data_IF_937506928115
#
_entry.id   IF_937506928115
#
_cell.length_a   1.000
_cell.length_b   1.000
_cell.length_c   1.000
_cell.angle_alpha   90.00
_cell.angle_beta   90.00
_cell.angle_gamma   90.00
#
_symmetry.space_group_name_H-M   'P 1'
#
loop_
_entity.id
_entity.type
_entity.pdbx_description
1 polymer ?
#
# COMPACT_ATOMS: atom_id res chain seq x y z
N UNK A 1 7.13 -73.16 15.88
CA UNK A 1 5.83 -73.16 16.23
C UNK A 1 6.11 -71.50 16.21
N UNK A 2 5.35 -70.52 15.00
CA UNK A 2 5.55 -69.25 14.58
C UNK A 2 4.03 -68.90 14.80
N UNK A 3 3.55 -68.21 15.79
CA UNK A 3 2.21 -67.84 16.25
C UNK A 3 1.75 -66.22 15.21
N UNK A 4 1.53 -66.29 14.27
CA UNK A 4 0.80 -65.08 13.74
C UNK A 4 -0.07 -64.57 14.31
N UNK A 5 -0.16 -63.11 14.73
CA UNK A 5 -1.56 -61.82 15.22
C UNK A 5 -1.81 -62.01 13.82
N UNK A 6 -3.02 -62.11 13.57
CA UNK A 6 -3.94 -61.33 12.39
C UNK A 6 -4.25 -60.20 13.32
N UNK A 7 -3.75 -58.91 12.84
CA UNK A 7 -4.36 -57.38 13.63
C UNK A 7 -6.18 -57.04 12.32
N UNK A 8 -7.27 -57.41 12.88
CA UNK A 8 -8.18 -56.72 12.20
C UNK A 8 -7.95 -55.20 11.64
N UNK A 9 -8.02 -55.10 10.38
CA UNK A 9 -7.95 -53.74 10.05
C UNK A 9 -9.68 -53.39 9.73
N UNK A 10 -9.43 -52.10 10.85
CA UNK A 10 -10.69 -51.53 11.44
C UNK A 10 -10.79 -50.35 10.18
N UNK A 11 -11.80 -50.83 9.15
CA UNK A 11 -12.14 -49.49 7.96
C UNK A 11 -13.35 -48.74 8.88
N UNK A 12 -13.02 -47.46 9.19
CA UNK A 12 -13.31 -46.10 9.62
C UNK A 12 -14.02 -45.84 8.46
N UNK A 13 -15.49 -46.30 8.28
CA UNK A 13 -16.51 -45.41 7.17
C UNK A 13 -16.92 -44.16 7.82
N UNK A 14 -15.83 -43.31 7.24
CA UNK A 14 -16.59 -41.72 7.44
C UNK A 14 -17.37 -41.40 6.75
N UNK A 15 -19.17 -41.58 7.69
CA UNK A 15 -20.07 -41.18 7.15
C UNK A 15 -19.94 -39.55 6.25
N UNK A 16 -19.52 -38.94 5.68
CA UNK A 16 -19.46 -37.79 5.92
C UNK A 16 -21.55 -37.12 5.35
N UNK A 17 -21.90 -36.86 6.85
CA UNK A 17 -23.24 -36.16 6.84
C UNK A 17 -23.21 -35.16 5.99
N UNK A 18 -23.63 -34.64 4.94
CA UNK A 18 -23.85 -33.86 4.35
C UNK A 18 -25.06 -33.71 4.51
N UNK A 19 -25.21 -32.22 5.64
CA UNK A 19 -25.87 -32.03 6.10
C UNK A 19 -26.59 -30.78 4.86
N UNK A 20 -27.40 -31.05 4.08
CA UNK A 20 -28.02 -30.53 2.99
C UNK A 20 -29.02 -29.56 4.17
N UNK A 21 -28.24 -28.72 4.40
CA UNK A 21 -29.03 -27.49 4.79
C UNK A 21 -29.80 -26.83 3.56
N UNK A 22 -30.99 -27.25 3.57
CA UNK A 22 -32.24 -26.57 2.87
C UNK A 22 -32.02 -25.31 3.71
N UNK A 23 -32.08 -24.32 3.02
CA UNK A 23 -32.16 -22.99 3.76
C UNK A 23 -33.87 -23.32 4.01
N UNK A 24 -34.25 -22.75 5.43
CA UNK A 24 -35.38 -22.77 6.02
C UNK A 24 -36.12 -21.60 5.34
N UNK A 25 -37.37 -21.56 4.97
CA UNK A 25 -37.91 -20.77 4.44
C UNK A 25 -37.97 -19.46 5.17
N UNK A 26 -36.47 -19.30 5.74
CA UNK A 26 -36.93 -17.75 5.99
C UNK A 26 -36.70 -16.47 5.11
N UNK A 27 -36.85 -15.34 5.06
CA UNK A 27 -37.38 -13.98 4.45
C UNK A 27 -35.64 -13.98 3.43
N UNK A 28 -35.42 -14.31 2.23
CA UNK A 28 -34.16 -14.16 1.80
C UNK A 28 -34.55 -12.95 1.49
N UNK A 29 -33.39 -11.88 2.27
CA UNK A 29 -33.19 -10.32 1.80
C UNK A 29 -32.70 -9.95 0.61
N UNK A 30 -33.23 -8.46 0.29
CA UNK A 30 -32.78 -8.14 -0.92
C UNK A 30 -31.05 -8.63 -0.73
N UNK A 31 -30.32 -8.80 -1.85
CA UNK A 31 -28.78 -9.06 -2.34
C UNK A 31 -28.32 -8.15 -3.16
N UNK A 32 -26.91 -7.62 -3.42
CA UNK A 32 -26.33 -7.21 -3.98
C UNK A 32 -24.53 -7.42 -3.95
N UNK A 33 -24.42 -7.63 -5.36
CA UNK A 33 -22.89 -8.10 -5.11
C UNK A 33 -21.80 -7.33 -6.65
N UNK A 34 -20.74 -7.28 -6.13
CA UNK A 34 -19.94 -6.80 -7.83
C UNK A 34 -19.50 -8.43 -8.14
N UNK A 35 -19.82 -8.73 -9.51
CA UNK A 35 -19.37 -9.68 -10.08
C UNK A 35 -18.21 -9.67 -10.97
N UNK A 36 -17.54 -10.25 -10.91
CA UNK A 36 -16.00 -10.98 -11.50
C UNK A 36 -16.17 -11.12 -13.37
N UNK A 37 -15.19 -10.19 -13.52
CA UNK A 37 -15.55 -10.73 -15.35
C UNK A 37 -14.09 -9.57 -16.07
N UNK A 38 -13.59 -10.09 -16.73
CA UNK A 38 -12.91 -9.13 -18.10
C UNK A 38 -12.98 -7.79 -18.01
N UNK A 39 -12.09 -6.92 -17.48
CA UNK A 39 -12.43 -5.21 -17.14
C UNK A 39 -13.58 -4.93 -15.88
N UNK A 40 -14.10 -5.49 -15.43
CA UNK A 40 -14.95 -5.09 -13.92
C UNK A 40 -13.72 -5.40 -12.84
N UNK A 41 -14.57 -4.29 -12.25
CA UNK A 41 -14.02 -3.85 -10.74
C UNK A 41 -14.86 -4.52 -9.69
N UNK A 42 -14.13 -5.60 -8.89
CA UNK A 42 -15.40 -6.97 -7.87
C UNK A 42 -14.65 -6.51 -6.51
N UNK A 43 -13.07 -6.12 -6.64
CA UNK A 43 -12.64 -6.38 -5.41
C UNK A 43 -11.42 -4.93 -5.35
N UNK A 44 -10.59 -4.97 -4.37
CA UNK A 44 -10.10 -3.90 -3.61
C UNK A 44 -8.98 -3.99 -4.95
N UNK A 45 -8.45 -2.72 -5.32
CA UNK A 45 -7.32 -2.98 -6.44
C UNK A 45 -6.93 -1.31 -6.95
N UNK A 46 -5.91 -1.20 -7.16
CA UNK A 46 -5.30 0.32 -8.03
C UNK A 46 -5.80 0.45 -9.42
N UNK A 47 -5.93 1.73 -9.38
CA UNK A 47 -6.37 2.38 -10.76
C UNK A 47 -5.62 3.82 -10.94
N UNK A 48 -4.90 4.24 -12.16
CA UNK A 48 -4.77 5.79 -12.48
C UNK A 48 -6.06 6.66 -11.90
N UNK A 49 -5.34 7.58 -11.90
CA UNK A 49 -6.34 9.00 -11.75
C UNK A 49 -7.36 9.17 -13.35
N UNK A 50 -8.50 9.65 -13.32
CA UNK A 50 -9.07 9.92 -15.17
C UNK A 50 -9.84 8.62 -15.32
N UNK A 51 -8.77 7.45 -14.78
CA UNK A 51 -9.27 6.00 -15.55
C UNK A 51 -11.15 6.02 -15.78
N UNK A 52 -11.29 5.43 -16.47
CA UNK A 52 -12.80 4.84 -16.41
C UNK A 52 -13.02 3.47 -15.89
N UNK A 53 -13.20 3.64 -14.76
CA UNK A 53 -13.66 2.87 -13.85
C UNK A 53 -15.27 1.44 -14.73
N UNK A 54 -15.18 0.45 -14.48
CA UNK A 54 -16.12 -0.20 -14.63
C UNK A 54 -16.82 -1.14 -13.40
N UNK A 55 -17.95 -1.53 -13.04
CA UNK A 55 -18.41 -2.02 -12.13
C UNK A 55 -19.78 -3.21 -12.69
N UNK A 56 -19.37 -4.26 -12.46
CA UNK A 56 -20.60 -4.88 -13.02
C UNK A 56 -21.34 -5.44 -11.87
N UNK A 57 -22.81 -5.06 -11.71
CA UNK A 57 -23.31 -5.36 -10.25
C UNK A 57 -24.68 -6.37 -10.66
N UNK A 58 -24.42 -6.98 -9.75
CA UNK A 58 -25.73 -8.10 -9.88
C UNK A 58 -26.39 -7.88 -8.55
N UNK A 59 -27.70 -7.36 -8.62
CA UNK A 59 -28.77 -6.84 -7.73
C UNK A 59 -30.14 -8.61 -7.80
N UNK A 60 -30.82 -8.81 -6.58
CA UNK A 60 -31.50 -9.36 -6.91
C UNK A 60 -32.58 -9.48 -5.74
N UNK A 61 -33.82 -9.25 -5.54
CA UNK A 61 -34.90 -8.48 -4.27
C UNK A 61 -35.29 -10.01 -3.47
N UNK A 62 -35.59 -9.77 -2.44
CA UNK A 62 -36.03 -10.35 -1.42
C UNK A 62 -36.44 -11.67 -2.23
N UNK A 63 -36.78 -13.00 -1.93
CA UNK A 63 -38.20 -14.11 -1.93
C UNK A 63 -38.56 -14.04 -1.22
N UNK A 64 -39.79 -13.28 -0.92
CA UNK A 64 -40.92 -13.94 0.60
C UNK A 64 -42.04 -14.70 -0.24
N UNK A 65 -42.53 -15.20 1.02
CA UNK A 65 -43.58 -16.12 1.02
C UNK A 65 -45.00 -15.35 0.12
N UNK A 66 -45.21 -14.24 0.15
CA UNK A 66 -46.19 -13.87 -0.66
C UNK A 66 -45.75 -12.56 -1.96
N UNK A 67 -45.09 -13.47 -2.99
CA UNK A 67 -44.76 -12.84 -3.98
C UNK A 67 -43.29 -12.27 -3.77
N UNK A 68 -42.42 -12.28 -4.77
CA UNK A 68 -41.05 -11.92 -4.66
C UNK A 68 -41.08 -10.19 -4.31
N UNK A 69 -40.36 -9.54 -3.49
CA UNK A 69 -39.78 -8.45 -3.69
C UNK A 69 -39.42 -7.95 -5.29
N UNK A 70 -39.65 -6.14 -5.18
CA UNK A 70 -39.45 -5.51 -6.51
C UNK A 70 -38.28 -4.64 -5.90
N UNK A 71 -37.02 -4.42 -6.73
CA UNK A 71 -36.47 -3.54 -6.53
C UNK A 71 -36.45 -2.31 -7.15
N UNK A 72 -36.36 -1.12 -6.34
CA UNK A 72 -37.15 0.50 -6.24
C UNK A 72 -36.19 1.10 -7.08
N UNK A 73 -34.88 0.65 -6.38
CA UNK A 73 -33.67 2.10 -6.52
C UNK A 73 -32.15 1.21 -6.78
N UNK A 74 -31.82 1.72 -7.26
CA UNK A 74 -30.20 1.83 -7.06
C UNK A 74 -29.35 2.95 -6.65
N UNK A 75 -28.45 3.26 -5.94
CA UNK A 75 -27.84 4.65 -5.74
C UNK A 75 -26.20 3.74 -5.78
N UNK A 76 -25.42 5.10 -6.23
CA UNK A 76 -24.06 4.90 -5.93
C UNK A 76 -23.11 5.90 -5.75
N UNK A 77 -22.06 6.03 -4.79
CA UNK A 77 -21.42 6.80 -4.17
C UNK A 77 -20.05 6.69 -4.05
N UNK A 78 -19.56 7.77 -3.68
CA UNK A 78 -17.98 7.59 -3.66
C UNK A 78 -17.48 8.40 -2.64
N UNK A 79 -16.32 8.08 -1.76
CA UNK A 79 -15.85 8.70 -0.58
C UNK A 79 -14.13 8.63 -0.97
N UNK A 80 -13.45 9.67 -0.74
CA UNK A 80 -12.36 9.70 -0.89
C UNK A 80 -11.12 10.24 0.95
N UNK A 81 -10.69 9.01 1.14
CA UNK A 81 -9.80 9.31 1.93
C UNK A 81 -10.76 9.19 3.42
N UNK A 82 -12.02 8.57 3.33
CA UNK A 82 -13.07 8.70 4.62
C UNK A 82 -13.76 9.99 4.55
N UNK A 83 -13.87 10.77 3.36
CA UNK A 83 -14.77 12.08 3.88
C UNK A 83 -15.74 11.80 3.18
N UNK A 84 -16.85 13.02 3.15
CA UNK A 84 -18.06 12.87 2.85
C UNK A 84 -18.49 12.12 1.44
N UNK A 85 -19.56 11.09 1.42
CA UNK A 85 -19.82 10.76 0.61
C UNK A 85 -20.49 11.31 -0.69
N UNK A 86 -20.25 11.37 -2.10
CA UNK A 86 -20.67 11.87 -3.15
C UNK A 86 -21.22 11.16 -4.42
N UNK A 87 -22.43 11.14 -3.97
CA UNK A 87 -23.29 10.38 -5.11
C UNK A 87 -23.05 10.91 -6.47
N UNK A 88 -23.13 10.09 -7.11
CA UNK A 88 -22.37 10.40 -8.93
C UNK A 88 -23.65 9.75 -9.44
N UNK A 89 -24.88 8.07 -8.78
CA UNK A 89 -25.66 7.45 -9.37
C UNK A 89 -26.65 7.53 -8.72
N UNK A 90 -28.10 7.98 -8.67
CA UNK A 90 -29.46 7.75 -8.26
C UNK A 90 -30.47 7.51 -9.41
N UNK A 91 -31.06 5.97 -9.45
CA UNK A 91 -31.82 5.64 -10.41
C UNK A 91 -33.36 4.69 -9.94
N UNK A 92 -34.26 5.21 -9.95
CA UNK A 92 -34.92 4.33 -9.92
C UNK A 92 -35.01 2.92 -10.81
N UNK A 93 -35.64 1.99 -10.49
CA UNK A 93 -35.51 0.38 -11.03
C UNK A 93 -37.17 0.17 -11.61
N UNK A 94 -36.69 -0.48 -12.85
CA UNK A 94 -38.69 -0.82 -13.06
C UNK A 94 -39.34 -1.80 -12.04
N UNK A 95 -40.47 -1.85 -11.40
CA UNK A 95 -40.86 -3.20 -10.90
C UNK A 95 -40.72 -4.60 -10.79
N UNK A 96 -39.91 -4.90 -11.91
CA UNK A 96 -39.32 -6.15 -12.35
C UNK A 96 -37.52 -6.93 -12.47
N UNK A 97 -37.50 -5.53 -12.25
CA UNK A 97 -35.50 -5.42 -12.77
C UNK A 97 -35.07 -6.62 -11.62
N UNK A 98 -34.11 -7.57 -12.29
CA UNK A 98 -33.58 -8.90 -11.50
C UNK A 98 -32.34 -8.54 -12.25
N UNK A 99 -30.86 -8.55 -11.93
CA UNK A 99 -29.93 -9.17 -12.75
C UNK A 99 -28.86 -8.11 -12.89
N UNK A 100 -27.99 -8.00 -13.91
CA UNK A 100 -26.49 -7.53 -13.71
C UNK A 100 -27.34 -5.69 -14.19
N UNK A 101 -26.26 -4.71 -13.81
CA UNK A 101 -26.12 -3.50 -14.06
C UNK A 101 -24.71 -3.41 -14.26
N UNK A 102 -24.36 -2.64 -15.49
CA UNK A 102 -22.99 -1.80 -15.47
C UNK A 102 -23.04 -0.70 -15.25
N UNK A 103 -22.41 -0.25 -14.21
CA UNK A 103 -21.82 1.28 -14.06
C UNK A 103 -20.52 1.69 -14.34
N UNK A 104 -20.55 2.71 -15.19
CA UNK A 104 -19.07 3.38 -15.22
C UNK A 104 -18.91 5.02 -14.76
N UNK A 105 -18.15 5.04 -14.05
CA UNK A 105 -17.32 6.32 -13.44
C UNK A 105 -15.71 6.62 -13.53
N UNK A 106 -15.31 8.07 -14.17
CA UNK A 106 -14.45 8.16 -13.74
C UNK A 106 -13.71 8.10 -12.33
N UNK A 107 -12.85 7.72 -12.42
CA UNK A 107 -11.96 8.26 -11.29
C UNK A 107 -11.24 9.37 -10.76
N UNK A 108 -12.02 9.65 -9.47
CA UNK A 108 -11.40 11.53 -9.16
C UNK A 108 -10.60 11.49 -7.71
N UNK A 109 -9.61 12.11 -8.18
CA UNK A 109 -8.54 11.95 -6.43
C UNK A 109 -7.40 12.07 -7.28
N UNK A 110 -6.34 12.85 -6.09
CA UNK A 110 -5.07 12.15 -6.16
C UNK A 110 -4.57 11.15 -6.44
N UNK A 111 -2.73 10.98 -6.78
CA UNK A 111 -2.15 9.68 -6.06
C UNK A 111 -1.62 9.52 -4.81
N UNK A 112 -2.15 8.28 -4.38
CA UNK A 112 -2.20 7.74 -2.84
C UNK A 112 -3.46 7.91 -2.33
N UNK A 113 -4.54 8.61 -2.65
CA UNK A 113 -5.74 8.75 -2.49
C UNK A 113 -6.69 7.78 -2.49
N UNK A 114 -7.25 6.68 -1.15
CA UNK A 114 -8.52 5.80 -1.40
C UNK A 114 -9.61 6.24 -1.55
N UNK A 115 -10.22 5.79 -2.69
CA UNK A 115 -11.62 6.23 -3.19
C UNK A 115 -12.65 4.82 -2.73
N UNK A 116 -12.97 5.05 -1.95
CA UNK A 116 -14.73 3.62 -1.55
C UNK A 116 -15.62 4.23 -2.34
N UNK A 117 -15.96 2.98 -3.26
CA UNK A 117 -17.51 3.18 -3.59
C UNK A 117 -17.80 2.60 -3.04
N UNK A 118 -19.49 2.88 -3.25
CA UNK A 118 -20.28 1.73 -2.26
C UNK A 118 -21.63 2.05 -3.03
N UNK A 119 -22.12 1.04 -3.27
CA UNK A 119 -23.44 0.88 -4.64
C UNK A 119 -24.39 0.01 -3.13
N UNK A 120 -25.69 0.74 -3.51
CA UNK A 120 -27.09 0.55 -2.19
C UNK A 120 -28.16 0.23 -3.82
N UNK A 121 -28.56 -1.07 -2.87
CA UNK A 121 -29.82 -1.33 -4.05
C UNK A 121 -31.28 -1.11 -2.72
N UNK A 122 -32.49 -0.93 -3.47
CA UNK A 122 -33.43 -0.73 -2.20
C UNK A 122 -34.92 -1.45 -2.66
N UNK A 123 -35.34 -1.91 -2.45
CA UNK A 123 -36.45 -2.82 -2.56
C UNK A 123 -38.05 -1.57 -2.23
N UNK A 124 -38.71 -1.92 -2.97
CA UNK A 124 -39.78 -0.97 -2.99
C UNK A 124 -40.55 -0.70 -1.47
N UNK A 125 -40.51 -2.03 -0.70
CA UNK A 125 -41.44 -1.47 0.70
C UNK A 125 -40.61 -2.55 1.58
N UNK A 126 -39.45 -2.41 1.47
CA UNK A 126 -38.04 -3.41 2.19
C UNK A 126 -36.75 -2.76 2.43
N UNK A 127 -36.21 -3.30 2.90
CA UNK A 127 -34.29 -3.44 3.23
C UNK A 127 -33.79 -2.92 2.27
N UNK A 128 -32.62 -2.39 2.16
CA UNK A 128 -31.62 -2.30 1.65
C UNK A 128 -30.24 -3.37 1.60
N UNK A 129 -29.88 -3.07 0.54
CA UNK A 129 -28.25 -3.55 0.93
C UNK A 129 -27.40 -2.86 0.16
N UNK A 130 -26.24 -3.40 0.40
CA UNK A 130 -24.93 -2.50 0.34
C UNK A 130 -23.64 -3.22 -0.24
N UNK A 131 -22.74 -3.24 -1.10
CA UNK A 131 -21.89 -3.78 -1.57
C UNK A 131 -20.85 -2.62 -1.58
N UNK A 132 -19.31 -3.02 -1.59
CA UNK A 132 -18.85 -1.32 -1.62
C UNK A 132 -16.76 -1.94 -2.13
N UNK A 133 -16.40 -1.03 -2.63
CA UNK A 133 -14.71 -1.87 -3.56
C UNK A 133 -14.06 -0.13 -2.91
N UNK A 134 -13.03 -0.26 -2.99
CA UNK A 134 -11.52 0.48 -2.68
C UNK A 134 -10.87 0.38 -3.96
N UNK A 135 -10.53 1.68 -4.18
CA UNK A 135 -9.72 1.53 -5.00
C UNK A 135 -8.42 3.03 -4.91
N UNK A 136 -7.40 2.23 -4.67
CA UNK A 136 -5.91 3.63 -4.50
C UNK A 136 -5.61 3.98 -5.93
N UNK A 137 -5.22 5.14 -5.24
CA UNK A 137 -4.92 6.12 -6.52
C UNK A 137 -3.62 5.52 -7.09
N UNK A 138 -3.01 5.29 -8.34
CA UNK A 138 -2.08 4.65 -8.41
C UNK A 138 -1.19 6.02 -9.33
N UNK A 139 -0.03 6.12 -9.37
CA UNK A 139 0.54 7.58 -10.54
C UNK A 139 0.85 6.79 -11.96
N UNK A 140 0.70 7.88 -12.73
CA UNK A 140 1.17 7.65 -14.01
C UNK A 140 2.66 6.92 -14.01
N UNK A 141 2.86 6.19 -14.74
CA UNK A 141 4.35 5.25 -14.94
C UNK A 141 4.66 6.15 -15.74
N UNK A 142 6.36 6.34 -14.68
CA UNK A 142 7.12 7.23 -15.39
C UNK A 142 8.60 6.45 -14.87
N UNK A 143 10.01 6.12 -15.37
CA UNK A 143 11.13 5.57 -15.52
C UNK A 143 11.75 6.66 -14.49
N UNK A 144 12.37 5.27 -13.74
CA UNK A 144 13.15 5.89 -12.86
C UNK A 144 14.66 5.83 -13.44
N UNK A 145 15.35 7.29 -12.65
CA UNK A 145 17.08 7.29 -13.05
C UNK A 145 17.56 6.90 -11.94
N UNK A 146 18.81 6.41 -11.89
CA UNK A 146 19.90 5.90 -10.76
C UNK A 146 21.07 7.02 -10.72
N UNK A 147 20.79 7.20 -9.37
CA UNK A 147 21.88 7.75 -8.48
C UNK A 147 22.51 7.29 -8.14
N UNK A 148 24.28 7.32 -8.15
CA UNK A 148 25.05 6.80 -7.74
C UNK A 148 25.99 7.59 -6.87
N UNK A 149 26.76 6.51 -6.05
CA UNK A 149 28.09 7.29 -5.36
C UNK A 149 27.30 8.40 -4.58
N UNK A 150 26.27 8.24 -3.72
CA UNK A 150 26.45 9.40 -2.85
C UNK A 150 26.87 8.89 -1.65
N UNK A 151 26.74 10.03 -0.67
CA UNK A 151 27.65 9.80 0.70
C UNK A 151 26.48 11.00 1.93
N UNK A 152 26.46 10.38 2.97
CA UNK A 152 26.06 10.82 4.11
C UNK A 152 27.08 10.26 5.01
N UNK A 153 28.06 11.76 5.74
CA UNK A 153 28.59 11.48 5.93
C UNK A 153 28.36 11.44 7.65
N UNK A 154 29.36 11.43 8.78
CA UNK A 154 29.25 10.97 10.15
C UNK A 154 28.77 12.80 10.85
N UNK A 155 27.79 12.85 11.62
CA UNK A 155 27.22 14.02 12.00
C UNK A 155 28.38 14.79 12.83
N UNK A 156 29.23 13.94 13.40
CA UNK A 156 30.72 14.64 14.05
C UNK A 156 31.89 15.27 13.10
N UNK A 157 31.94 14.58 12.17
CA UNK A 157 33.02 15.08 11.23
C UNK A 157 33.65 16.49 11.46
N UNK A 158 34.52 16.97 11.88
CA UNK A 158 34.53 18.00 12.52
C UNK A 158 35.24 19.19 11.94
N UNK A 159 36.08 18.56 10.47
CA UNK A 159 37.16 19.58 9.76
C UNK A 159 36.62 20.18 8.96
N UNK A 160 35.82 19.41 8.06
CA UNK A 160 35.22 20.41 6.48
C UNK A 160 33.85 20.31 6.60
N UNK A 161 32.92 20.87 8.00
CA UNK A 161 31.65 20.38 7.86
C UNK A 161 30.90 19.63 6.87
N UNK A 162 31.29 18.37 6.89
CA UNK A 162 30.89 17.38 5.65
C UNK A 162 29.44 17.45 5.83
N UNK A 163 28.60 17.26 4.77
CA UNK A 163 27.34 17.17 4.23
C UNK A 163 26.18 15.41 5.14
N UNK A 164 26.22 15.50 6.40
CA UNK A 164 25.74 14.38 7.21
C UNK A 164 24.30 14.24 7.02
N UNK A 165 23.66 15.14 6.26
CA UNK A 165 22.31 14.81 5.71
C UNK A 165 22.22 15.31 4.05
N UNK A 166 20.93 14.35 3.63
CA UNK A 166 20.46 13.99 2.55
C UNK A 166 19.83 14.86 1.31
N UNK A 167 19.31 15.60 0.71
CA UNK A 167 18.16 15.38 0.14
C UNK A 167 17.91 14.75 -1.70
N UNK A 168 17.07 13.89 -1.26
CA UNK A 168 16.92 12.54 -2.42
C UNK A 168 16.51 13.32 -3.26
N UNK A 169 15.32 14.26 -3.11
CA UNK A 169 14.63 15.06 -4.53
C UNK A 169 15.62 15.54 -4.91
N UNK A 170 16.31 16.12 -4.87
CA UNK A 170 17.83 17.46 -5.57
C UNK A 170 18.52 16.62 -5.70
N UNK A 171 18.99 15.51 -4.89
CA UNK A 171 20.21 14.46 -5.56
C UNK A 171 21.17 15.68 -4.49
N UNK A 172 21.09 15.85 -3.44
CA UNK A 172 22.21 17.01 -2.66
C UNK A 172 22.54 16.63 -1.62
N UNK A 173 23.75 16.36 -1.03
CA UNK A 173 24.44 16.31 0.39
C UNK A 173 23.84 17.81 0.86
N UNK A 174 23.82 17.54 1.97
CA UNK A 174 23.40 18.97 3.11
C UNK A 174 24.08 18.98 4.74
N UNK A 175 24.10 20.06 4.94
CA UNK A 175 25.12 20.01 6.42
C UNK A 175 23.84 20.19 7.60
N UNK A 176 24.41 19.90 8.80
CA UNK A 176 23.63 19.91 10.12
C UNK A 176 22.60 21.19 9.87
N UNK A 177 22.58 22.62 9.33
CA UNK A 177 22.29 24.02 9.73
C UNK A 177 21.35 24.01 8.40
N UNK A 178 21.09 23.46 7.70
CA UNK A 178 20.13 23.48 6.49
C UNK A 178 18.99 23.36 6.89
N UNK A 179 17.99 23.67 6.61
CA UNK A 179 16.34 23.13 6.10
C UNK A 179 15.95 22.27 6.60
N UNK A 180 15.35 21.52 7.63
CA UNK A 180 15.16 20.28 8.19
C UNK A 180 13.96 19.77 6.95
N UNK A 181 13.34 20.63 6.60
CA UNK A 181 12.53 20.12 5.62
C UNK A 181 12.56 19.28 4.64
N UNK A 182 13.95 19.68 4.13
CA UNK A 182 14.81 19.27 2.65
C UNK A 182 15.36 17.59 3.49
N UNK A 183 15.50 17.86 4.38
CA UNK A 183 16.71 16.22 5.36
C UNK A 183 15.87 15.16 5.12
N UNK A 184 15.93 14.18 3.90
CA UNK A 184 15.20 13.22 3.94
C UNK A 184 16.18 11.97 4.68
N UNK A 185 17.45 11.75 5.18
CA UNK A 185 18.60 11.30 5.70
C UNK A 185 19.27 12.02 6.59
N UNK A 186 19.10 12.00 7.66
CA UNK A 186 20.49 12.32 8.84
C UNK A 186 20.89 11.27 9.71
N UNK A 187 22.15 11.32 9.60
CA UNK A 187 23.43 10.82 10.37
C UNK A 187 22.86 11.02 11.99
N UNK A 188 22.73 9.78 12.75
CA UNK A 188 22.23 9.97 13.95
C UNK A 188 23.36 9.72 14.94
N UNK A 189 24.36 10.08 14.12
CA UNK A 189 25.42 10.02 15.77
C UNK A 189 25.69 11.37 16.49
N UNK A 190 25.57 11.03 17.96
CA UNK A 190 25.42 11.71 18.86
C UNK A 190 26.58 11.45 19.74
N UNK A 191 27.72 12.68 19.98
CA UNK A 191 28.37 13.08 20.67
C UNK A 191 28.13 12.53 22.17
N UNK A 192 29.12 12.55 22.76
CA UNK A 192 29.44 12.25 24.32
C UNK A 192 29.71 13.34 24.70
N UNK A 193 30.23 13.67 26.08
CA UNK A 193 30.25 14.61 26.79
C UNK A 193 32.04 15.29 26.52
N UNK A 194 32.84 14.24 25.27
CA UNK A 194 33.72 15.15 25.36
C UNK A 194 34.02 15.34 23.85
N UNK A 195 32.74 15.38 23.39
CA UNK A 195 32.68 15.67 21.76
C UNK A 195 32.91 14.57 20.88
N UNK A 196 32.96 13.31 21.18
CA UNK A 196 33.12 12.49 20.55
C UNK A 196 31.80 11.61 20.53
N UNK A 197 31.84 10.50 19.35
CA UNK A 197 30.75 9.40 19.49
C UNK A 197 30.87 8.32 18.96
N UNK A 198 30.61 7.21 19.09
CA UNK A 198 30.44 6.02 17.63
C UNK A 198 29.31 6.36 16.74
N UNK A 199 30.06 5.88 15.47
CA UNK A 199 28.95 6.26 14.07
C UNK A 199 27.71 5.61 14.21
N UNK A 200 26.70 6.12 14.35
CA UNK A 200 25.20 5.30 14.75
C UNK A 200 25.15 4.38 13.69
N UNK A 201 25.61 4.94 12.58
CA UNK A 201 25.17 3.76 10.73
C UNK A 201 23.33 3.60 11.18
N UNK A 202 23.26 4.92 11.59
CA UNK A 202 21.22 5.22 11.28
C UNK A 202 21.01 6.17 10.58
N UNK A 203 20.05 6.36 9.87
CA UNK A 203 19.29 6.91 9.54
C UNK A 203 18.00 7.58 10.08
N UNK A 204 17.92 8.46 10.38
CA UNK A 204 16.49 9.26 10.52
C UNK A 204 15.91 11.02 9.65
N UNK A 205 15.27 11.54 9.58
CA UNK A 205 14.80 12.73 8.87
C UNK A 205 14.57 14.01 9.70
N UNK A 206 14.64 15.11 9.17
CA UNK A 206 14.21 16.11 9.58
C UNK A 206 12.49 16.92 8.78
N UNK A 207 12.09 15.91 8.08
CA UNK A 207 10.64 15.88 7.58
C UNK A 207 9.80 15.05 7.53
N UNK A 208 9.73 14.05 8.84
CA UNK A 208 8.89 12.57 8.74
C UNK A 208 9.07 12.11 7.28
N UNK A 209 10.12 11.75 6.67
CA UNK A 209 10.59 10.72 5.81
C UNK A 209 10.41 9.11 6.55
N UNK A 210 9.73 8.35 6.08
CA UNK A 210 9.26 6.85 6.26
C UNK A 210 10.66 6.33 5.60
N UNK A 211 10.94 4.90 6.46
CA UNK A 211 12.30 3.98 6.14
C UNK A 211 11.32 2.55 5.98
N UNK A 212 11.65 1.60 4.91
CA UNK A 212 11.07 0.10 5.09
C UNK A 212 12.73 -0.59 3.93
N UNK A 213 13.28 -1.36 4.94
CA UNK A 213 13.76 -2.69 4.86
C UNK A 213 13.15 -3.45 3.27
N UNK A 214 13.76 -3.70 2.16
CA UNK A 214 12.81 -4.71 1.41
C UNK A 214 14.30 -5.13 1.32
N UNK A 215 13.86 -6.41 -0.75
CA UNK A 215 14.74 -7.27 -0.81
C UNK A 215 16.09 -6.55 -2.00
N UNK A 216 17.14 -7.21 -2.16
CA UNK A 216 17.57 -6.83 -3.85
C UNK A 216 16.69 -7.04 -4.63
N UNK A 217 15.82 -8.00 -4.71
CA UNK A 217 15.09 -8.57 -5.79
C UNK A 217 13.81 -7.04 -5.67
N UNK A 218 13.41 -6.04 -4.93
CA UNK A 218 12.72 -5.04 -5.28
C UNK A 218 13.31 -4.12 -5.72
N UNK A 219 14.53 -4.04 -5.34
CA UNK A 219 15.61 -2.63 -5.84
C UNK A 219 15.78 -3.00 -7.69
N UNK A 220 15.99 -3.95 -7.68
CA UNK A 220 16.24 -4.67 -9.17
C UNK A 220 14.94 -3.98 -9.99
N UNK A 221 14.08 -4.90 -9.85
CA UNK A 221 12.96 -5.23 -10.24
C UNK A 221 12.51 -3.42 -10.40
N UNK A 222 12.23 -2.52 -9.55
CA UNK A 222 11.74 -1.21 -10.01
C UNK A 222 12.51 -0.55 -10.72
N UNK A 223 11.83 0.21 -11.56
CA UNK A 223 12.19 0.35 -13.10
C UNK A 223 10.86 1.60 -13.22
N UNK A 224 9.83 2.31 -12.12
CA UNK A 224 8.87 3.08 -12.85
C UNK A 224 8.32 3.23 -11.39
N UNK A 225 7.55 4.42 -11.57
CA UNK A 225 6.91 5.26 -10.31
C UNK A 225 5.97 4.31 -9.98
N UNK A 226 5.49 3.58 -10.47
CA UNK A 226 3.91 2.66 -10.38
C UNK A 226 4.83 1.25 -9.56
N UNK A 227 5.95 0.70 -9.70
CA UNK A 227 6.79 -0.16 -8.69
C UNK A 227 7.00 0.35 -7.58
N UNK A 228 7.51 1.40 -7.41
CA UNK A 228 7.50 1.79 -6.43
C UNK A 228 6.31 2.20 -5.56
N UNK A 229 5.36 2.61 -6.05
CA UNK A 229 3.92 2.91 -5.38
C UNK A 229 3.45 1.57 -4.98
N UNK A 230 3.41 0.39 -5.67
CA UNK A 230 3.28 -0.75 -5.57
C UNK A 230 3.63 -1.43 -4.24
N UNK A 231 4.95 -1.26 -4.41
CA UNK A 231 6.21 -1.94 -3.43
C UNK A 231 5.62 -0.94 -2.43
N UNK A 232 5.64 0.42 -2.01
CA UNK A 232 5.09 1.10 -1.15
C UNK A 232 3.96 0.69 -0.28
N UNK A 233 2.92 0.55 -0.91
CA UNK A 233 1.49 -0.10 -0.53
C UNK A 233 1.48 -1.69 0.24
N UNK A 234 2.72 -2.41 -0.12
CA UNK A 234 2.68 -4.20 0.54
C UNK A 234 3.65 -3.74 1.42
N UNK A 235 4.36 -2.13 1.60
CA UNK A 235 5.67 -2.55 3.12
C UNK A 235 4.84 -1.37 4.31
N UNK A 236 3.97 0.04 3.49
CA UNK A 236 3.92 1.00 4.46
C UNK A 236 3.53 0.29 5.95
N UNK A 237 3.24 -0.37 6.33
CA UNK A 237 2.64 -0.50 7.75
C UNK A 237 3.61 -1.19 8.58
N UNK A 238 4.70 -1.34 7.94
CA UNK A 238 5.96 -1.62 8.55
C UNK A 238 6.99 -0.80 8.07
N UNK A 239 6.69 0.50 7.96
CA UNK A 239 7.52 1.54 7.60
C UNK A 239 7.96 2.49 9.37
N UNK A 240 9.28 2.75 9.31
CA UNK A 240 10.35 3.13 10.64
C UNK A 240 10.47 4.95 10.08
N UNK A 241 10.49 5.17 11.52
CA UNK A 241 10.69 7.01 10.97
C UNK A 241 12.42 7.24 11.06
N UNK A 242 12.97 5.92 11.47
CA UNK A 242 14.47 5.64 11.88
C UNK A 242 14.61 4.38 10.97
N UNK A 243 15.96 4.58 10.36
CA UNK A 243 16.67 3.20 9.57
C UNK A 243 16.77 2.00 10.76
N UNK A 244 16.94 0.80 10.61
CA UNK A 244 18.22 -0.04 11.38
C UNK A 244 19.46 0.46 11.34
N UNK A 245 20.46 -0.57 11.80
CA UNK A 245 22.08 -0.34 11.74
C UNK A 245 22.09 -0.30 10.14
N UNK A 246 22.83 0.41 9.49
CA UNK A 246 22.87 0.08 8.17
C UNK A 246 24.19 -0.93 7.77
N UNK A 247 24.31 -1.85 7.00
CA UNK A 247 25.17 -2.77 6.48
C UNK A 247 25.23 -2.42 4.86
N UNK A 248 26.19 -2.92 4.06
CA UNK A 248 26.76 -2.54 3.07
C UNK A 248 25.77 -3.55 2.50
N UNK A 249 24.88 -3.85 1.09
CA UNK A 249 24.10 -4.35 0.98
C UNK A 249 22.24 -4.54 1.25
N UNK A 250 22.43 -3.44 2.13
CA UNK A 250 21.04 -3.08 2.58
C UNK A 250 20.57 -2.36 1.88
N UNK A 251 18.77 -2.48 1.37
CA UNK A 251 17.82 -2.09 0.37
C UNK A 251 16.93 -1.36 1.47
N UNK A 252 16.62 -0.17 1.39
CA UNK A 252 15.65 1.08 1.98
C UNK A 252 14.55 1.46 1.07
N UNK A 253 13.26 0.96 0.70
CA UNK A 253 12.36 1.89 -0.03
C UNK A 253 11.79 3.00 1.10
N UNK A 254 11.89 4.33 0.70
CA UNK A 254 11.85 5.26 1.61
C UNK A 254 11.30 6.16 0.81
N UNK A 255 9.90 6.89 1.46
CA UNK A 255 8.67 7.81 1.39
C UNK A 255 9.34 9.48 2.14
N UNK A 256 9.63 10.38 1.37
CA UNK A 256 10.15 11.38 2.20
C UNK A 256 9.04 11.93 2.44
N UNK A 257 8.74 12.60 3.84
CA UNK A 257 8.47 13.53 4.02
C UNK A 257 7.86 15.21 3.14
N UNK A 258 8.62 15.18 2.16
CA UNK A 258 8.63 16.77 1.18
C UNK A 258 7.12 16.13 1.18
N UNK A 259 6.78 17.62 0.45
CA UNK A 259 5.04 17.53 0.40
C UNK A 259 5.58 17.56 -1.59
N UNK A 260 5.68 16.96 -1.92
CA UNK A 260 6.34 16.05 -3.54
C UNK A 260 4.62 15.54 -4.47
N UNK A 261 5.01 15.77 -5.74
CA UNK A 261 3.78 15.34 -6.64
C UNK A 261 3.91 13.74 -6.52
N UNK A 262 5.63 12.85 -6.42
CA UNK A 262 5.92 12.08 -6.33
C UNK A 262 7.03 11.78 -5.68
N UNK A 263 7.25 11.60 -4.72
CA UNK A 263 8.38 11.09 -3.07
C UNK A 263 8.76 9.84 -2.72
N UNK A 264 8.59 8.80 -3.40
CA UNK A 264 9.03 7.91 -3.31
C UNK A 264 10.49 7.20 -3.78
N UNK A 265 11.30 6.63 -3.27
CA UNK A 265 12.66 6.10 -3.83
C UNK A 265 13.20 5.46 -3.05
N UNK A 266 13.83 4.13 -3.96
CA UNK A 266 14.28 2.90 -3.89
C UNK A 266 15.70 3.23 -3.51
N UNK A 267 16.68 2.91 -2.07
CA UNK A 267 18.04 2.90 -2.12
C UNK A 267 18.93 1.93 -1.44
N UNK A 268 20.10 1.24 -1.77
CA UNK A 268 20.73 0.62 -1.91
C UNK A 268 22.24 1.06 -0.95
N UNK A 269 22.21 0.69 -0.04
CA UNK A 269 23.53 0.69 0.67
C UNK A 269 24.68 0.08 -0.51
N UNK A 270 25.56 0.62 -0.43
CA UNK A 270 27.10 0.56 -1.46
C UNK A 270 28.38 -0.25 -0.27
N UNK A 271 28.51 1.13 0.85
CA UNK A 271 29.27 0.75 1.51
C UNK A 271 28.80 1.55 2.54
N UNK A 272 29.53 0.88 3.80
CA UNK A 272 29.73 1.93 5.53
C UNK A 272 31.24 1.90 5.84
N UNK A 273 31.54 2.81 5.82
CA UNK A 273 32.88 3.11 6.82
C UNK A 273 32.87 3.75 7.78
N UNK A 274 33.75 2.81 9.02
CA UNK A 274 33.02 2.99 10.67
C UNK A 274 35.02 2.36 10.53
N UNK A 275 35.54 3.29 10.80
CA UNK A 275 36.89 3.38 11.72
C UNK A 275 36.90 3.12 13.22
N UNK A 276 36.92 2.14 13.69
CA UNK A 276 36.76 2.16 15.35
C UNK A 276 37.57 2.22 15.74
N UNK A 277 38.08 4.27 15.34
CA UNK A 277 39.33 5.03 16.83
C UNK A 277 37.80 6.14 16.98
N UNK A 278 37.90 6.26 18.51
CA UNK A 278 37.10 7.35 18.81
C UNK A 278 37.43 8.35 18.52
N UNK A 279 36.71 9.22 18.05
CA UNK A 279 37.61 10.62 17.65
C UNK A 279 37.83 10.67 16.45
N UNK A 280 37.64 9.44 15.39
CA UNK A 280 38.28 9.64 14.14
C UNK A 280 36.64 9.67 13.53
N UNK A 281 36.17 10.45 13.02
CA UNK A 281 34.54 10.98 12.63
C UNK A 281 34.59 10.80 10.98
N UNK A 282 35.54 10.35 10.47
CA UNK A 282 35.87 10.66 8.62
C UNK A 282 34.82 8.96 8.43
N UNK A 283 34.00 8.47 9.27
CA UNK A 283 33.21 7.78 8.92
C UNK A 283 31.90 8.17 7.86
N UNK A 284 31.48 7.28 7.02
CA UNK A 284 30.66 7.56 6.30
C UNK A 284 29.71 6.20 6.10
N UNK A 285 28.73 6.89 5.58
CA UNK A 285 27.69 5.94 4.24
C UNK A 285 27.91 6.25 2.87
N UNK A 286 27.42 5.08 2.47
CA UNK A 286 27.64 5.35 0.58
C UNK A 286 26.39 4.73 0.25
N UNK A 287 25.74 5.14 -1.20
CA UNK A 287 24.71 4.39 -1.54
C UNK A 287 24.08 4.82 -2.92
N UNK A 288 23.46 4.05 -3.47
CA UNK A 288 22.93 4.59 -5.16
C UNK A 288 21.08 4.50 -4.52
N UNK A 289 20.93 5.44 -5.26
CA UNK A 289 19.04 5.29 -5.13
C UNK A 289 18.56 5.64 -6.64
N UNK A 290 17.21 4.84 -6.51
CA UNK A 290 16.34 5.46 -8.03
C UNK A 290 15.25 6.40 -7.29
N UNK A 291 15.20 7.46 -8.74
CA UNK A 291 13.88 8.56 -8.31
C UNK A 291 13.39 8.38 -9.78
N UNK A 292 12.43 9.56 -9.75
CA UNK A 292 11.86 9.90 -10.95
C UNK A 292 12.49 10.55 -11.94
N UNK A 293 12.51 10.87 -13.00
CA UNK A 293 13.81 11.62 -13.47
C UNK A 293 12.79 12.73 -13.73
N UNK A 294 12.69 13.68 -13.55
CA UNK A 294 12.29 15.31 -14.01
C UNK A 294 12.84 16.01 -14.76
#
# INVERSE_FOLDING_TARGET
>A
MKTQYLLPTITSLIITLISACIPGAGDSTVQIELTDGPGFISKNTTARADSMLTFSIHAVPSIGLDFGGTLKSISASYSTNGKSAVTFLDSTLSNSFSGKMIIKHRLVGNVADVVKYTFVVTEANGPSDTTSVEIQISPVPAPLKVITDQIVHNALYYFYAPESAYDLNTAKGLKKDDTAIRKDLIDQTISNSSGEGQFSKKWASGNFTRYVKVSNDDYDMSSSTTDLFNLWVLHEKSSLPVTETLSAGDIYLIKSGQNLPFNLYVLKVTAVEDVPVLGNNNDYVKFNYKKIDN
#
